data_IF_204411139527
#
_entry.id   IF_204411139527
#
_cell.length_a   1.000
_cell.length_b   1.000
_cell.length_c   1.000
_cell.angle_alpha   90.00
_cell.angle_beta   90.00
_cell.angle_gamma   90.00
#
_symmetry.space_group_name_H-M   'P 1'
#
loop_
_entity.id
_entity.type
_entity.pdbx_description
1 polymer ?
#
# COMPACT_ATOMS: atom_id res chain seq x y z
N UNK A 1 6.30 0.02 -15.68
CA UNK A 1 7.22 -0.72 -15.97
C UNK A 1 7.10 -1.45 -14.83
N UNK A 2 8.10 -2.64 -14.44
CA UNK A 2 7.64 -3.86 -13.67
C UNK A 2 8.62 -3.56 -12.55
N UNK A 3 8.40 -3.60 -11.46
CA UNK A 3 9.34 -3.64 -9.80
C UNK A 3 9.87 -4.21 -9.97
N UNK A 4 9.36 -5.54 -9.76
CA UNK A 4 9.71 -6.75 -9.12
C UNK A 4 8.97 -7.77 -9.25
N UNK A 5 9.04 -9.32 -9.00
CA UNK A 5 8.20 -10.36 -8.99
C UNK A 5 8.41 -11.33 -8.29
N UNK A 6 7.17 -11.91 -7.75
CA UNK A 6 7.51 -12.95 -6.45
C UNK A 6 6.80 -14.21 -7.36
N UNK A 7 6.84 -15.46 -6.18
CA UNK A 7 6.26 -16.47 -6.82
C UNK A 7 4.99 -16.41 -7.82
N UNK A 8 4.25 -15.83 -6.84
CA UNK A 8 2.35 -16.41 -7.34
C UNK A 8 2.28 -14.46 -7.98
N UNK A 9 3.13 -13.14 -7.74
CA UNK A 9 3.01 -11.97 -8.06
C UNK A 9 3.81 -10.79 -9.04
N UNK A 10 3.24 -9.95 -9.61
CA UNK A 10 4.20 -8.72 -10.63
C UNK A 10 3.59 -7.74 -10.04
N UNK A 11 4.47 -7.18 -9.08
CA UNK A 11 4.53 -5.64 -9.23
C UNK A 11 4.81 -4.71 -9.69
N UNK A 12 3.82 -3.89 -10.39
CA UNK A 12 4.44 -2.71 -11.87
C UNK A 12 3.99 -1.31 -11.52
N UNK A 13 4.10 -0.60 -12.10
CA UNK A 13 3.89 0.88 -11.84
C UNK A 13 2.39 1.36 -12.06
N UNK A 14 1.68 1.86 -11.60
CA UNK A 14 0.36 2.67 -12.33
C UNK A 14 0.48 3.00 -13.39
N UNK A 15 -0.18 2.95 -14.45
CA UNK A 15 -0.67 3.55 -15.67
C UNK A 15 -2.26 3.68 -15.96
N UNK A 16 -2.81 4.46 -16.61
CA UNK A 16 -3.80 4.61 -17.29
C UNK A 16 -4.96 3.19 -17.36
N UNK A 17 -4.37 1.97 -17.80
CA UNK A 17 -4.87 0.89 -18.12
C UNK A 17 -4.96 0.81 -16.62
N UNK A 18 -4.59 0.93 -15.56
CA UNK A 18 -5.07 0.26 -14.13
C UNK A 18 -6.65 1.09 -13.78
N UNK A 19 -7.14 2.56 -14.47
CA UNK A 19 -8.22 3.59 -14.36
C UNK A 19 -9.34 2.57 -13.31
N UNK A 20 -9.26 1.70 -14.21
CA UNK A 20 -11.03 0.73 -13.72
C UNK A 20 -10.45 -0.27 -12.89
N UNK A 21 -9.50 -0.88 -12.34
CA UNK A 21 -9.16 -1.51 -11.01
C UNK A 21 -9.28 -0.51 -10.08
N UNK A 22 -8.23 0.59 -9.70
CA UNK A 22 -8.43 1.32 -9.12
C UNK A 22 -9.31 2.39 -8.86
N UNK A 23 -10.57 2.86 -9.88
CA UNK A 23 -11.87 2.87 -9.48
C UNK A 23 -12.67 1.56 -8.39
N UNK A 24 -12.14 0.58 -8.83
CA UNK A 24 -13.30 -0.43 -8.46
C UNK A 24 -12.31 -0.59 -6.48
N UNK A 25 -11.20 -0.69 -6.46
CA UNK A 25 -10.56 -0.64 -5.38
C UNK A 25 -11.11 0.10 -4.58
N UNK A 26 -10.79 1.66 -4.67
CA UNK A 26 -10.81 2.45 -3.79
C UNK A 26 -12.39 2.83 -3.31
N UNK A 27 -12.88 2.14 -3.71
CA UNK A 27 -14.52 2.56 -3.64
C UNK A 27 -15.39 1.06 -3.16
N UNK A 28 -14.28 0.06 -2.54
CA UNK A 28 -14.64 -1.16 -1.97
C UNK A 28 -14.99 -0.80 -0.19
N UNK A 29 -16.26 -1.26 0.30
CA UNK A 29 -16.46 -1.08 1.32
C UNK A 29 -15.69 -0.93 2.55
N UNK A 30 -14.01 -1.64 2.66
CA UNK A 30 -13.54 -2.09 3.54
C UNK A 30 -12.57 -0.61 3.16
N UNK A 31 -12.39 -0.43 1.91
CA UNK A 31 -11.51 0.92 1.71
C UNK A 31 -12.09 2.51 2.47
N UNK A 32 -13.36 2.38 1.93
CA UNK A 32 -13.91 3.38 2.62
C UNK A 32 -13.97 3.73 3.84
N UNK A 33 -14.37 2.93 4.44
CA UNK A 33 -14.29 2.44 6.38
C UNK A 33 -13.31 2.51 6.82
N UNK A 34 -12.24 2.24 6.54
CA UNK A 34 -10.38 2.11 7.18
C UNK A 34 -9.44 2.79 6.27
N UNK A 35 -9.58 3.35 5.36
CA UNK A 35 -8.80 4.80 4.73
C UNK A 35 -10.16 5.58 4.23
N UNK A 36 -11.28 5.49 4.00
CA UNK A 36 -11.46 7.02 3.70
C UNK A 36 -12.11 6.96 2.12
N UNK A 37 -12.87 8.18 1.48
CA UNK A 37 -13.38 8.85 0.25
C UNK A 37 -12.06 9.38 -0.29
N UNK A 38 -11.65 9.04 -1.38
CA UNK A 38 -10.35 9.72 -2.22
C UNK A 38 -10.89 10.59 -3.48
N UNK A 39 -12.30 10.87 -3.34
CA UNK A 39 -13.34 11.27 -4.81
C UNK A 39 -12.65 11.08 -5.81
N UNK A 40 -12.69 9.82 -5.96
CA UNK A 40 -12.71 8.36 -7.37
C UNK A 40 -13.93 8.06 -7.53
N UNK A 41 -14.88 8.78 -8.49
CA UNK A 41 -15.47 8.36 -9.11
C UNK A 41 -16.21 7.80 -10.03
N UNK A 42 -15.34 7.98 -11.05
CA UNK A 42 -15.20 7.97 -12.59
C UNK A 42 -13.62 7.27 -13.28
N UNK A 43 -13.98 6.97 -14.26
CA UNK A 43 -12.47 6.65 -15.23
C UNK A 43 -11.11 7.90 -15.11
N UNK A 44 -12.30 9.06 -15.35
CA UNK A 44 -11.61 10.24 -15.37
C UNK A 44 -11.20 10.64 -14.11
N UNK A 45 -11.76 10.34 -13.06
CA UNK A 45 -11.05 10.93 -11.51
C UNK A 45 -9.91 9.71 -11.24
N UNK A 46 -10.01 8.54 -11.60
CA UNK A 46 -9.05 7.29 -11.58
C UNK A 46 -7.70 7.85 -12.55
N UNK A 47 -7.72 8.51 -14.10
CA UNK A 47 -6.54 8.43 -13.91
C UNK A 47 -5.96 9.52 -13.83
N UNK A 48 -6.55 11.01 -13.29
CA UNK A 48 -6.01 11.66 -12.71
C UNK A 48 -5.56 11.42 -11.41
N UNK A 49 -5.77 10.64 -10.53
CA UNK A 49 -5.53 10.17 -9.91
C UNK A 49 -3.74 9.33 -9.64
N UNK A 50 -4.22 8.30 -10.57
CA UNK A 50 -2.78 7.82 -11.08
C UNK A 50 -1.81 9.16 -11.32
N UNK A 51 -1.96 9.83 -12.25
CA UNK A 51 -0.95 10.63 -12.84
C UNK A 51 -0.52 11.66 -11.87
N UNK A 52 -1.36 11.88 -11.35
CA UNK A 52 -1.39 13.35 -9.75
C UNK A 52 -0.52 12.80 -8.64
N UNK A 53 -0.87 11.35 -8.44
CA UNK A 53 -0.52 10.86 -7.37
C UNK A 53 0.34 10.19 -7.29
N UNK A 54 0.20 8.57 -7.81
CA UNK A 54 1.49 7.57 -8.41
C UNK A 54 2.67 7.77 -9.09
N UNK A 55 2.29 8.61 -10.53
CA UNK A 55 3.32 8.41 -11.08
C UNK A 55 4.18 9.88 -10.50
N UNK A 56 3.36 10.82 -10.02
CA UNK A 56 4.47 12.30 -9.57
C UNK A 56 4.99 11.45 -7.93
N UNK A 57 4.35 10.53 -7.26
CA UNK A 57 5.40 9.93 -6.66
C UNK A 57 6.45 8.87 -6.94
N UNK A 58 6.21 8.74 -7.73
CA UNK A 58 7.71 8.07 -8.83
C UNK A 58 8.99 8.89 -8.80
N UNK A 59 8.57 10.04 -9.73
CA UNK A 59 9.20 10.71 -10.33
C UNK A 59 9.98 12.35 -8.94
N UNK A 60 9.37 12.23 -8.09
CA UNK A 60 9.34 13.28 -6.76
C UNK A 60 10.47 12.25 -5.65
N UNK A 61 10.21 10.57 -5.34
CA UNK A 61 10.51 10.31 -4.44
C UNK A 61 11.36 9.01 -5.01
N UNK A 62 11.31 8.53 -6.74
CA UNK A 62 11.59 7.33 -7.04
C UNK A 62 10.92 6.08 -6.44
N UNK A 63 9.96 5.88 -5.39
CA UNK A 63 8.66 5.34 -5.09
C UNK A 63 7.39 5.80 -5.24
N UNK A 64 6.65 4.57 -4.89
CA UNK A 64 5.03 4.84 -4.13
C UNK A 64 4.19 3.73 -4.18
N UNK A 65 2.99 3.62 -4.62
CA UNK A 65 2.42 2.92 -4.41
C UNK A 65 2.14 1.79 -6.06
N UNK A 66 2.13 0.47 -6.24
CA UNK A 66 2.18 -0.37 -7.34
C UNK A 66 1.23 -0.91 -7.21
N UNK A 67 0.77 -1.32 -8.40
CA UNK A 67 0.26 -2.58 -8.62
C UNK A 67 0.20 -3.70 -8.60
N UNK A 68 -0.49 -4.94 -7.85
CA UNK A 68 -0.12 -6.20 -7.58
C UNK A 68 -0.49 -6.27 -8.40
N UNK A 69 -0.42 -7.58 -9.56
CA UNK A 69 -0.96 -8.42 -10.24
C UNK A 69 -0.71 -9.97 -9.90
N UNK A 70 -1.96 -10.84 -10.47
CA UNK A 70 -1.25 -12.14 -10.27
C UNK A 70 -0.17 -12.44 -11.71
N UNK A 71 0.60 -13.29 -11.49
CA UNK A 71 1.84 -13.66 -12.33
C UNK A 71 0.90 -14.87 -13.45
N UNK A 72 0.03 -15.63 -13.23
CA UNK A 72 -0.58 -16.46 -13.88
C UNK A 72 -1.51 -15.80 -14.95
N UNK A 73 -2.27 -14.58 -15.08
CA UNK A 73 -2.99 -14.37 -15.90
C UNK A 73 -3.05 -12.35 -16.38
N UNK A 74 -2.08 -11.62 -15.23
CA UNK A 74 -1.66 -10.30 -15.33
C UNK A 74 -2.93 -9.62 -14.66
N UNK A 75 -4.14 -10.50 -13.98
CA UNK A 75 -5.06 -9.43 -13.14
C UNK A 75 -4.76 -9.02 -12.25
N UNK A 76 -5.06 -7.50 -12.18
CA UNK A 76 -4.51 -6.50 -10.75
C UNK A 76 -5.50 -6.98 -9.71
N UNK A 77 -4.74 -7.38 -8.48
CA UNK A 77 -5.61 -8.28 -7.51
C UNK A 77 -5.43 -6.83 -5.70
N UNK A 78 -4.56 -6.01 -6.12
CA UNK A 78 -4.60 -5.02 -4.76
C UNK A 78 -3.51 -4.33 -5.19
N UNK A 79 -2.58 -3.02 -4.44
CA UNK A 79 -1.59 -2.43 -4.46
C UNK A 79 -0.85 -3.07 -3.27
N UNK A 80 0.23 -2.62 -3.29
CA UNK A 80 1.35 -2.42 -2.49
C UNK A 80 2.69 -1.60 -2.72
N UNK A 81 3.26 -0.57 -2.11
CA UNK A 81 3.67 -0.03 -1.87
C UNK A 81 4.81 1.03 -0.73
N UNK A 82 5.17 1.76 -0.94
CA UNK A 82 5.99 3.01 0.02
C UNK A 82 5.30 4.14 0.08
N UNK A 83 5.51 5.35 0.80
CA UNK A 83 4.99 6.35 0.79
C UNK A 83 5.72 7.17 1.77
N UNK A 84 6.52 8.34 1.41
CA UNK A 84 7.07 9.38 2.36
C UNK A 84 5.89 10.45 2.61
N UNK A 85 5.52 10.09 4.07
CA UNK A 85 4.32 10.48 4.34
C UNK A 85 4.70 11.70 5.34
N UNK A 86 3.76 13.30 5.00
CA UNK A 86 4.10 14.23 6.22
C UNK A 86 3.63 13.62 7.51
N UNK A 87 3.99 13.64 8.48
CA UNK A 87 4.42 13.32 10.01
C UNK A 87 4.57 12.43 10.69
N UNK A 88 4.99 11.92 9.48
CA UNK A 88 5.88 10.36 9.92
C UNK A 88 7.67 11.06 9.60
N UNK A 89 8.26 10.03 10.56
CA UNK A 89 9.79 10.41 10.09
C UNK A 89 10.51 9.09 9.58
N UNK A 90 9.96 8.35 9.14
CA UNK A 90 10.26 7.07 8.53
C UNK A 90 9.09 6.84 7.27
N UNK A 91 9.68 6.03 6.39
CA UNK A 91 9.00 5.90 5.10
C UNK A 91 8.20 4.32 5.34
N UNK A 92 6.60 4.98 4.96
CA UNK A 92 5.45 4.42 5.50
C UNK A 92 4.84 2.88 4.48
N UNK A 93 5.08 1.91 4.65
CA UNK A 93 4.48 0.66 3.83
C UNK A 93 3.12 0.91 4.24
N UNK A 94 2.72 0.30 3.04
CA UNK A 94 0.75 0.66 2.20
C UNK A 94 0.50 -0.71 1.76
N UNK A 95 -0.36 -1.36 1.70
CA UNK A 95 -0.97 -2.54 0.88
C UNK A 95 -2.74 -1.91 0.82
N UNK A 96 -3.42 -2.46 -0.17
CA UNK A 96 -4.56 -3.05 -0.03
C UNK A 96 -5.11 -3.79 -1.05
N UNK A 97 -5.96 -4.60 -1.18
CA UNK A 97 -6.27 -5.54 -1.84
C UNK A 97 -8.15 -6.01 -1.87
N UNK A 98 -8.06 -5.94 -3.18
CA UNK A 98 -9.68 -6.73 -3.44
C UNK A 98 -10.17 -7.50 -2.86
N UNK A 99 -11.73 -7.24 -1.85
CA UNK A 99 -12.10 -8.43 -1.12
C UNK A 99 -12.09 -9.58 -1.77
N UNK A 100 -12.31 -10.48 -2.93
CA UNK A 100 -12.07 -11.62 -3.49
C UNK A 100 -11.01 -12.27 -3.32
N UNK A 101 -9.60 -11.14 -3.18
CA UNK A 101 -8.11 -11.89 -2.99
C UNK A 101 -8.01 -11.63 -1.72
N UNK A 102 -8.81 -11.15 -0.43
CA UNK A 102 -8.35 -11.35 0.62
C UNK A 102 -7.93 -12.31 0.98
N UNK A 103 -7.46 -12.84 2.33
CA UNK A 103 -6.45 -13.81 2.83
C UNK A 103 -6.29 -15.38 1.75
N UNK A 104 -6.11 -14.64 1.10
CA UNK A 104 -5.01 -15.39 -0.42
C UNK A 104 -3.44 -15.45 0.19
N UNK A 105 -3.24 -14.48 1.00
CA UNK A 105 -1.03 -14.36 1.39
C UNK A 105 -0.96 -13.35 0.55
N UNK A 106 -1.60 -12.47 -0.40
CA UNK A 106 -1.08 -11.94 -1.43
C UNK A 106 -0.59 -10.42 -0.56
N UNK A 107 -1.61 -10.23 0.74
CA UNK A 107 -0.87 -8.91 0.89
C UNK A 107 0.61 -9.06 1.76
N UNK A 108 0.85 -10.56 2.21
CA UNK A 108 2.21 -10.43 3.66
C UNK A 108 2.87 -11.32 2.03
N UNK A 109 2.70 -11.66 0.89
CA UNK A 109 3.74 -11.73 -0.21
C UNK A 109 4.03 -10.48 -1.03
N UNK A 110 3.14 -9.87 -1.18
CA UNK A 110 3.82 -8.31 -1.92
C UNK A 110 4.57 -7.37 -0.94
N UNK A 111 4.50 -7.89 0.45
CA UNK A 111 4.97 -6.59 1.45
C UNK A 111 6.16 -6.83 1.85
N UNK A 112 6.71 -8.37 2.11
CA UNK A 112 7.59 -9.14 2.13
C UNK A 112 9.06 -8.71 1.17
N UNK A 113 8.06 -8.73 -0.41
CA UNK A 113 8.99 -8.69 -1.46
C UNK A 113 9.06 -6.65 -1.42
N UNK A 114 8.00 -5.97 -1.08
CA UNK A 114 8.50 -4.94 -1.08
C UNK A 114 9.57 -4.21 0.23
N UNK A 115 9.69 -5.12 1.01
CA UNK A 115 10.65 -4.64 2.15
C UNK A 115 11.71 -5.15 1.96
N UNK A 116 11.79 -6.28 0.78
CA UNK A 116 13.35 -6.51 0.13
C UNK A 116 13.67 -5.61 -0.57
N UNK A 117 13.38 -4.76 -1.72
CA UNK A 117 13.30 -3.98 -2.14
C UNK A 117 13.93 -2.93 -1.38
N UNK A 118 12.64 -2.50 -0.73
CA UNK A 118 13.39 -0.82 0.00
C UNK A 118 14.73 -1.03 0.77
N UNK A 119 14.57 -2.35 0.65
CA UNK A 119 16.46 -2.08 1.97
C UNK A 119 17.21 -2.14 0.63
N UNK A 120 17.40 -3.48 -0.47
CA UNK A 120 18.17 -3.63 -1.08
C UNK A 120 18.08 -2.71 -1.74
N UNK A 121 17.43 -1.94 -2.83
CA UNK A 121 17.31 -0.94 -3.88
C UNK A 121 17.18 0.34 -3.68
N UNK A 122 16.23 0.90 -2.34
CA UNK A 122 16.52 2.46 -2.16
C UNK A 122 16.98 2.56 -0.59
N UNK A 123 18.22 1.56 0.03
CA UNK A 123 18.36 1.36 1.04
C UNK A 123 18.24 1.82 2.15
N UNK A 124 16.28 1.94 2.22
CA UNK A 124 15.10 1.91 3.52
C UNK A 124 15.64 0.65 4.61
N UNK A 125 16.35 0.85 5.29
CA UNK A 125 16.54 -0.46 6.52
C UNK A 125 15.43 -0.43 7.46
N UNK A 126 14.80 0.87 7.64
CA UNK A 126 13.79 0.82 8.76
C UNK A 126 12.16 1.50 7.91
N UNK A 127 11.16 0.79 8.27
CA UNK A 127 9.70 0.68 7.85
C UNK A 127 8.97 1.22 9.14
N UNK A 128 7.79 1.71 8.72
CA UNK A 128 6.93 2.38 9.61
C UNK A 128 5.53 1.84 8.96
N UNK A 129 4.15 1.56 9.33
CA UNK A 129 2.62 1.75 8.63
C UNK A 129 2.30 2.39 9.71
N UNK A 130 0.50 2.73 9.20
CA UNK A 130 -0.50 3.39 10.09
C UNK A 130 -1.43 2.35 9.08
N UNK A 131 -2.37 2.15 10.37
CA UNK A 131 -3.86 1.79 10.24
C UNK A 131 -4.94 1.70 10.93
N UNK A 132 -6.17 2.10 10.41
CA UNK A 132 -7.35 2.69 10.78
C UNK A 132 -7.31 1.39 12.36
N UNK A 133 -7.71 1.94 13.94
CA UNK A 133 -7.74 1.24 14.96
C UNK A 133 -8.47 -0.08 14.84
N UNK A 134 -9.45 -0.18 14.41
CA UNK A 134 -10.39 -1.17 14.10
C UNK A 134 -9.72 -2.14 12.97
N UNK A 135 -9.43 -1.80 11.85
CA UNK A 135 -8.62 -3.00 11.02
C UNK A 135 -7.32 -3.65 11.48
N UNK A 136 -8.09 -4.83 12.51
CA UNK A 136 -7.53 -6.07 12.92
C UNK A 136 -7.07 -6.78 12.00
N UNK A 137 -7.17 -6.55 10.96
CA UNK A 137 -6.41 -7.72 9.95
C UNK A 137 -5.12 -7.08 9.30
N UNK A 138 -5.74 -6.07 8.87
CA UNK A 138 -4.01 -4.91 8.63
C UNK A 138 -3.06 -5.06 9.77
N UNK A 139 -3.31 -4.65 11.19
CA UNK A 139 -2.33 -5.33 12.71
C UNK A 139 -1.65 -6.05 12.26
N UNK A 140 -2.33 -7.34 12.30
CA UNK A 140 -2.13 -9.05 12.48
C UNK A 140 -1.37 -8.90 10.95
N UNK A 141 -1.23 -8.72 9.59
CA UNK A 141 -0.67 -8.70 8.73
C UNK A 141 0.94 -8.08 9.23
N UNK A 142 0.57 -7.00 9.67
CA UNK A 142 2.16 -5.90 10.15
C UNK A 142 2.79 -6.84 10.94
N UNK A 143 2.31 -6.99 12.29
CA UNK A 143 2.89 -7.88 12.80
C UNK A 143 3.82 -9.23 12.15
N UNK A 144 3.17 -9.75 11.75
CA UNK A 144 3.69 -10.94 10.51
C UNK A 144 4.94 -10.30 9.92
N UNK A 145 4.70 -9.63 9.56
CA UNK A 145 5.52 -8.68 8.65
C UNK A 145 7.06 -7.89 9.37
N UNK A 146 6.80 -8.46 11.03
CA UNK A 146 7.96 -7.57 11.78
C UNK A 146 7.82 -6.54 12.42
N UNK A 147 6.54 -5.83 12.41
CA UNK A 147 6.48 -4.37 12.43
C UNK A 147 5.58 -4.79 13.96
N UNK A 148 5.08 -4.12 15.02
CA UNK A 148 4.66 -3.65 16.11
C UNK A 148 4.37 -2.65 16.53
N UNK A 149 3.12 -3.08 17.17
CA UNK A 149 2.24 -1.32 17.59
C UNK A 149 3.53 -0.43 18.41
N UNK A 150 3.08 0.97 18.21
CA UNK A 150 3.77 1.63 18.81
C UNK A 150 3.08 2.27 19.98
N UNK A 151 2.64 3.16 19.32
CA UNK A 151 1.40 3.97 19.77
C UNK A 151 0.11 4.36 18.37
N UNK A 152 -0.78 5.54 19.06
CA UNK A 152 -1.72 5.81 18.45
C UNK A 152 -1.39 7.56 18.17
N UNK A 153 -1.65 7.77 16.78
CA UNK A 153 -1.23 9.22 16.36
C UNK A 153 -2.38 9.75 15.68
N UNK A 154 -2.00 11.23 15.24
CA UNK A 154 -2.63 12.40 14.17
C UNK A 154 -1.91 12.57 13.38
N UNK A 155 -2.57 12.48 12.09
CA UNK A 155 -1.86 12.53 11.01
C UNK A 155 -1.93 14.40 10.72
N UNK A 156 -0.74 14.95 10.24
CA UNK A 156 -1.40 16.64 10.07
C UNK A 156 -2.28 16.80 8.94
N UNK A 157 -2.51 15.96 7.85
CA UNK A 157 -3.48 16.24 7.26
C UNK A 157 -4.74 15.51 7.18
N UNK A 158 -5.24 14.44 8.57
CA UNK A 158 -5.72 14.32 9.20
C UNK A 158 -6.09 13.59 10.27
N UNK A 159 -6.51 15.21 10.92
CA UNK A 159 -6.45 15.66 12.42
C UNK A 159 -7.29 15.19 13.17
N UNK A 160 -8.52 14.49 12.99
CA UNK A 160 -9.78 13.78 13.41
C UNK A 160 -9.65 12.57 13.79
N UNK A 161 -9.20 11.68 12.71
CA UNK A 161 -9.11 10.55 13.14
C UNK A 161 -7.71 9.84 13.15
N UNK A 162 -7.72 9.31 14.69
CA UNK A 162 -6.31 8.31 15.39
C UNK A 162 -6.34 7.53 14.46
N UNK A 163 -5.40 7.40 14.55
CA UNK A 163 -4.37 5.84 13.70
C UNK A 163 -3.29 5.18 14.42
N UNK A 164 -3.37 3.91 14.28
CA UNK A 164 -2.22 3.03 14.69
C UNK A 164 -1.18 2.96 14.04
N UNK A 165 -0.05 3.50 14.85
CA UNK A 165 1.50 3.29 13.96
C UNK A 165 1.72 2.31 14.90
N UNK A 166 2.85 0.97 13.69
CA UNK A 166 3.67 0.55 13.52
C UNK A 166 4.70 0.51 13.45
N UNK A 167 5.91 0.02 13.95
CA UNK A 167 7.00 0.28 13.95
C UNK A 167 7.62 -0.57 13.40
N UNK A 168 9.02 -1.06 12.64
CA UNK A 168 9.61 -2.47 12.21
C UNK A 168 10.42 -2.46 12.95
N UNK A 169 10.43 -3.68 13.40
CA UNK A 169 11.69 -4.35 15.24
C UNK A 169 12.19 -5.54 14.91
N UNK A 170 11.74 -6.39 13.83
CA UNK A 170 12.51 -7.50 13.41
C UNK A 170 12.20 -8.16 12.07
N UNK A 171 12.05 -8.77 11.51
CA UNK A 171 12.24 -9.78 10.33
C UNK A 171 10.86 -10.49 9.74
N UNK A 172 10.12 -10.76 8.99
CA UNK A 172 8.95 -11.51 8.28
C UNK A 172 9.37 -12.39 8.74
N UNK A 173 8.03 -13.09 8.95
CA UNK A 173 7.91 -14.45 9.92
C UNK A 173 7.55 -15.74 8.71
#
# INVERSE_FOLDING_TARGET
>A
MTLFSTERLVLEEFQKKHSKFLLTLVNEPAWLAFIGDKNVHSIEDAEAFIENKFRKSYEESGFGFYVVNLKENGEPVGMCGLVDRNGLEDIDIGFAFLKKYRKMGFGYESSVGMLSYANKELGIEKVVAITHPDNVASGKLLEKLGLSFDKLIQLPEDDKDWCKLYVQNGKPK
#
